data_IF_846433411135
#
_entry.id   IF_846433411135
#
_cell.length_a   1.000
_cell.length_b   1.000
_cell.length_c   1.000
_cell.angle_alpha   90.00
_cell.angle_beta   90.00
_cell.angle_gamma   90.00
#
_symmetry.space_group_name_H-M   'P 1'
#
loop_
_entity.id
_entity.type
_entity.pdbx_description
1 polymer ?
#
# COMPACT_ATOMS: atom_id res chain seq x y z
N UNK A 1 -21.29 -31.45 47.00
CA UNK A 1 -21.81 -30.48 46.61
C UNK A 1 -20.37 -29.84 45.62
N UNK A 2 -20.40 -30.13 44.38
CA UNK A 2 -19.05 -30.06 43.48
C UNK A 2 -19.61 -28.59 43.10
N UNK A 3 -18.06 -27.76 43.57
CA UNK A 3 -18.16 -26.47 43.19
C UNK A 3 -17.52 -26.43 41.50
N UNK A 4 -18.65 -25.79 41.18
CA UNK A 4 -18.68 -25.48 39.33
C UNK A 4 -17.63 -24.53 39.62
N UNK A 5 -15.86 -24.22 39.15
CA UNK A 5 -15.20 -22.63 38.76
C UNK A 5 -15.72 -22.47 37.48
N UNK A 6 -16.13 -22.11 37.17
CA UNK A 6 -16.66 -20.91 35.64
C UNK A 6 -14.82 -20.22 35.36
N UNK A 7 -14.17 -20.87 34.43
CA UNK A 7 -12.93 -20.41 33.82
C UNK A 7 -13.10 -19.42 32.72
N UNK A 8 -13.15 -17.95 32.67
CA UNK A 8 -13.54 -17.29 32.13
C UNK A 8 -11.75 -17.26 31.17
N UNK A 9 -11.65 -17.79 29.93
CA UNK A 9 -10.60 -17.69 29.14
C UNK A 9 -11.13 -16.43 28.11
N UNK A 10 -9.91 -14.97 28.34
CA UNK A 10 -10.05 -14.14 27.75
C UNK A 10 -8.93 -13.96 26.61
N UNK A 11 -9.70 -14.85 25.48
CA UNK A 11 -8.91 -14.40 24.05
C UNK A 11 -9.02 -13.35 23.90
N UNK A 12 -7.08 -12.80 23.85
CA UNK A 12 -6.61 -11.77 23.45
C UNK A 12 -6.47 -12.37 21.76
N UNK A 13 -7.31 -11.75 21.29
CA UNK A 13 -6.87 -11.70 19.45
C UNK A 13 -6.37 -10.40 19.20
N UNK A 14 -5.03 -11.05 18.77
CA UNK A 14 -4.25 -9.44 18.44
C UNK A 14 -4.36 -10.02 17.00
N UNK A 15 -5.17 -8.80 16.54
CA UNK A 15 -5.21 -8.37 15.32
C UNK A 15 -3.68 -8.33 14.63
N UNK A 16 -2.81 -8.93 13.83
CA UNK A 16 -1.29 -8.87 13.38
C UNK A 16 -1.79 -7.89 11.57
N UNK A 17 -2.07 -6.73 12.03
CA UNK A 17 -2.01 -5.96 10.51
C UNK A 17 -0.53 -5.76 10.35
N UNK A 18 -0.10 -6.81 9.23
CA UNK A 18 0.65 -6.28 9.04
C UNK A 18 1.39 -5.13 7.90
N UNK A 19 2.10 -4.27 8.69
CA UNK A 19 2.73 -2.91 7.57
C UNK A 19 3.17 -3.33 6.53
N UNK A 20 2.96 -2.79 5.64
CA UNK A 20 3.89 -2.96 4.29
C UNK A 20 5.32 -2.47 4.95
N UNK A 21 5.85 -2.86 4.36
CA UNK A 21 7.85 -3.23 4.73
C UNK A 21 8.59 -2.75 3.53
N UNK A 22 8.80 -1.54 3.20
CA UNK A 22 9.48 -1.26 2.02
C UNK A 22 11.41 -1.33 1.96
N UNK A 23 12.12 -2.40 1.78
CA UNK A 23 13.51 -2.51 1.38
C UNK A 23 14.13 -1.69 0.56
N UNK A 24 15.47 -0.74 0.93
CA UNK A 24 16.05 -0.33 0.28
C UNK A 24 15.20 1.03 -0.49
N UNK A 25 14.13 1.43 0.40
CA UNK A 25 13.78 2.55 -0.44
C UNK A 25 14.36 4.42 -0.23
N UNK A 26 15.69 4.20 -0.46
CA UNK A 26 16.18 5.30 0.03
C UNK A 26 16.35 7.18 -0.63
N UNK A 27 14.97 7.09 -1.20
CA UNK A 27 14.99 8.46 -2.50
C UNK A 27 14.20 8.89 -1.93
N UNK A 28 14.17 10.42 -1.68
CA UNK A 28 13.19 11.06 -1.12
C UNK A 28 11.90 11.20 -3.07
N UNK A 29 10.61 11.03 -2.84
CA UNK A 29 9.74 11.05 -3.21
C UNK A 29 10.09 12.56 -4.34
N UNK A 30 10.36 12.04 -5.52
CA UNK A 30 9.68 13.56 -7.15
C UNK A 30 9.19 12.94 -8.01
N UNK A 31 7.81 13.82 -7.82
CA UNK A 31 6.68 13.69 -8.86
C UNK A 31 7.20 13.32 -10.61
N UNK A 32 8.36 14.06 -10.83
CA UNK A 32 8.52 14.29 -12.29
C UNK A 32 9.73 13.15 -12.47
N UNK A 33 10.11 12.49 -11.24
CA UNK A 33 10.77 11.18 -11.50
C UNK A 33 10.10 9.77 -11.54
N UNK A 34 9.63 9.86 -10.58
CA UNK A 34 8.35 9.01 -10.68
C UNK A 34 7.94 8.62 -11.85
N UNK A 35 7.13 10.06 -12.76
CA UNK A 35 6.10 9.88 -13.80
C UNK A 35 7.37 9.46 -15.24
N UNK A 36 8.33 9.62 -14.69
CA UNK A 36 9.05 9.30 -16.13
C UNK A 36 10.33 8.31 -16.25
N UNK A 37 10.55 7.75 -14.82
CA UNK A 37 11.17 6.33 -14.46
C UNK A 37 10.84 5.64 -13.75
N UNK A 38 9.79 4.66 -14.47
CA UNK A 38 9.10 3.34 -13.27
C UNK A 38 9.92 2.46 -12.56
N UNK A 39 11.64 2.10 -13.25
CA UNK A 39 12.69 1.97 -12.73
C UNK A 39 12.81 2.37 -11.45
N UNK A 40 13.05 3.41 -11.10
CA UNK A 40 12.77 4.53 -10.19
C UNK A 40 12.00 4.40 -8.67
N UNK A 41 10.41 4.57 -9.61
CA UNK A 41 9.40 4.44 -8.44
C UNK A 41 9.52 3.93 -7.23
N UNK A 42 10.02 2.50 -6.97
CA UNK A 42 10.37 1.63 -6.05
C UNK A 42 10.95 2.10 -4.94
N UNK A 43 12.07 2.87 -5.36
CA UNK A 43 13.41 3.65 -4.81
C UNK A 43 13.36 5.16 -3.38
N UNK A 44 11.17 5.47 -4.41
CA UNK A 44 10.61 6.54 -4.02
C UNK A 44 9.63 6.01 -2.86
N UNK A 45 9.16 5.07 -3.16
CA UNK A 45 7.64 4.60 -2.69
C UNK A 45 7.19 5.03 -1.04
N UNK A 46 8.46 3.97 -0.15
CA UNK A 46 8.66 4.29 1.33
C UNK A 46 8.07 5.67 1.18
N UNK A 47 9.04 6.96 1.16
CA UNK A 47 8.75 8.09 1.14
C UNK A 47 7.63 8.91 0.80
N UNK A 48 6.98 8.61 -0.54
CA UNK A 48 5.64 8.86 -0.67
C UNK A 48 4.43 8.40 0.44
N UNK A 49 4.81 7.29 0.83
CA UNK A 49 3.65 6.54 1.95
C UNK A 49 3.97 7.28 3.01
N UNK A 50 5.15 7.66 3.41
CA UNK A 50 5.57 8.36 4.81
C UNK A 50 4.75 9.64 5.10
N UNK A 51 5.22 10.57 4.08
CA UNK A 51 4.37 11.28 4.05
C UNK A 51 3.02 12.16 3.76
N UNK A 52 2.05 11.16 2.43
CA UNK A 52 0.88 11.75 1.96
C UNK A 52 0.42 10.36 1.64
N UNK A 53 0.73 9.38 1.58
CA UNK A 53 -0.51 8.00 0.70
C UNK A 53 -1.71 8.14 1.22
N UNK A 54 -1.33 7.62 2.48
CA UNK A 54 -2.48 7.85 3.29
C UNK A 54 -4.14 8.49 3.65
N UNK A 55 -3.47 9.83 3.10
CA UNK A 55 -4.56 11.04 3.40
C UNK A 55 -5.12 11.22 1.90
N UNK A 56 -4.53 10.41 0.68
CA UNK A 56 -4.98 11.32 -0.85
C UNK A 56 -6.05 10.22 -0.86
N UNK A 57 -6.87 11.06 -2.24
CA UNK A 57 -8.01 10.33 -2.80
C UNK A 57 -7.35 9.90 -4.19
N UNK A 58 -7.98 9.08 -4.97
CA UNK A 58 -7.82 8.92 -5.79
C UNK A 58 -7.27 9.47 -7.25
N UNK A 59 -8.14 10.77 -6.89
CA UNK A 59 -7.49 11.91 -7.77
C UNK A 59 -5.95 12.60 -7.22
N UNK A 60 -6.15 12.86 -6.17
CA UNK A 60 -4.94 13.39 -5.56
C UNK A 60 -3.85 12.50 -5.95
N UNK A 61 -3.85 11.40 -5.95
CA UNK A 61 -3.06 9.69 -6.20
C UNK A 61 -2.65 10.19 -7.70
N UNK A 62 -3.43 10.72 -8.73
CA UNK A 62 -3.25 10.32 -9.89
C UNK A 62 -2.57 11.72 -10.33
N UNK A 63 -2.69 12.64 -9.90
CA UNK A 63 -2.19 14.13 -9.99
C UNK A 63 -1.03 13.81 -9.50
N UNK A 64 -0.46 13.42 -8.34
CA UNK A 64 0.93 13.40 -7.71
C UNK A 64 1.96 12.49 -8.58
N UNK A 65 0.87 10.85 -9.21
CA UNK A 65 1.91 10.09 -9.31
C UNK A 65 1.59 9.50 -10.77
N UNK A 66 1.15 10.59 -11.89
CA UNK A 66 0.69 10.39 -12.82
C UNK A 66 -0.23 9.55 -13.25
N UNK A 67 -0.61 8.96 -14.41
CA UNK A 67 -1.86 7.88 -15.06
C UNK A 67 -1.22 6.64 -14.27
N UNK A 68 -2.56 5.74 -13.92
CA UNK A 68 -1.58 4.59 -13.08
C UNK A 68 -1.41 3.39 -14.53
N UNK A 69 -0.15 2.57 -14.25
CA UNK A 69 0.14 1.46 -15.85
C UNK A 69 -1.14 0.49 -15.45
N UNK A 70 -1.80 0.16 -14.48
CA UNK A 70 -2.96 -0.42 -14.07
C UNK A 70 -3.80 -0.11 -12.43
N UNK A 71 -5.16 -0.98 -12.82
CA UNK A 71 -5.67 -0.66 -12.13
C UNK A 71 -5.98 -2.33 -11.16
N UNK A 72 -6.64 -2.43 -9.83
CA UNK A 72 -6.79 -3.21 -8.82
C UNK A 72 -7.83 -3.77 -8.65
N UNK A 73 -8.21 -4.32 -8.19
CA UNK A 73 -9.37 -5.07 -7.86
C UNK A 73 -10.57 -4.88 -8.86
N UNK A 74 -11.05 -5.46 -10.18
CA UNK A 74 -11.90 -5.22 -10.90
C UNK A 74 -12.08 -3.62 -11.67
N UNK A 75 -10.84 -2.84 -12.14
CA UNK A 75 -10.30 -1.71 -12.39
C UNK A 75 -10.85 -0.76 -11.47
N UNK A 76 -10.53 -0.47 -10.07
CA UNK A 76 -10.81 0.25 -9.26
C UNK A 76 -10.27 1.24 -8.73
N UNK A 77 -8.95 0.28 -8.19
CA UNK A 77 -7.97 0.96 -7.93
C UNK A 77 -7.23 1.45 -8.56
N UNK A 78 -5.75 2.61 -8.60
CA UNK A 78 -4.87 2.69 -9.06
C UNK A 78 -3.59 1.84 -8.62
N UNK A 79 -3.35 1.49 -9.71
CA UNK A 79 -1.93 0.72 -9.90
C UNK A 79 -0.65 1.23 -10.49
N UNK A 80 0.35 0.88 -9.80
CA UNK A 80 1.40 1.67 -10.73
C UNK A 80 2.55 0.47 -10.62
N UNK A 81 3.37 0.67 -11.76
CA UNK A 81 4.47 -0.79 -12.47
C UNK A 81 5.96 -0.28 -11.55
N UNK A 82 6.40 -0.96 -10.40
CA UNK A 82 7.44 -0.34 -10.08
C UNK A 82 8.82 -0.55 -10.36
N UNK A 83 9.22 -1.26 -11.38
CA UNK A 83 10.15 -1.86 -12.26
C UNK A 83 9.97 -2.65 -13.56
N UNK A 84 10.55 -1.96 -14.60
CA UNK A 84 9.90 -2.86 -15.72
C UNK A 84 10.59 -3.90 -16.00
N UNK A 85 11.32 -4.56 -15.06
CA UNK A 85 12.05 -5.71 -15.17
C UNK A 85 11.48 -7.00 -14.84
N UNK A 86 10.25 -6.36 -13.52
CA UNK A 86 9.64 -7.78 -12.57
C UNK A 86 8.05 -6.58 -12.80
N UNK A 87 7.38 -7.87 -13.01
CA UNK A 87 5.97 -8.06 -13.12
C UNK A 87 5.73 -7.33 -11.32
N UNK A 88 5.67 -5.91 -10.57
CA UNK A 88 5.80 -6.05 -9.78
C UNK A 88 4.21 -4.27 -9.29
N UNK A 89 3.94 -4.27 -8.99
CA UNK A 89 2.39 -3.38 -8.64
C UNK A 89 2.44 -2.59 -7.48
N UNK A 90 2.62 -1.30 -7.25
CA UNK A 90 1.91 -0.94 -6.18
C UNK A 90 0.47 -0.50 -6.31
N UNK A 91 -0.19 -0.85 -5.55
CA UNK A 91 -1.95 -0.69 -5.83
C UNK A 91 -2.25 0.29 -4.52
N UNK A 92 -2.88 1.20 -4.32
CA UNK A 92 -3.30 2.37 -3.82
C UNK A 92 -5.00 1.89 -3.58
N UNK A 93 -5.51 0.90 -2.09
CA UNK A 93 -7.03 0.84 -2.31
C UNK A 93 -7.62 1.93 -1.73
N UNK A 94 -8.68 2.42 -1.80
CA UNK A 94 -9.62 3.41 -1.27
C UNK A 94 -10.73 2.77 -0.69
N UNK A 95 -10.69 3.66 0.52
CA UNK A 95 -12.18 3.69 1.63
C UNK A 95 -13.09 3.87 0.87
N UNK A 96 -14.20 3.41 0.57
CA UNK A 96 -15.69 4.28 -0.17
C UNK A 96 -16.51 4.76 0.69
N UNK A 97 -16.13 4.89 2.13
CA UNK A 97 -16.52 6.01 3.06
C UNK A 97 -15.80 7.17 3.00
N UNK A 98 -14.37 7.11 3.29
CA UNK A 98 -13.56 8.53 3.45
C UNK A 98 -13.10 8.61 2.11
N UNK A 99 -13.32 8.38 1.28
CA UNK A 99 -12.32 8.27 -0.10
C UNK A 99 -11.43 8.45 -0.02
N UNK A 100 -10.61 7.92 1.03
CA UNK A 100 -8.61 8.24 1.02
C UNK A 100 -8.28 6.69 1.28
N UNK A 101 -7.22 6.76 0.84
CA UNK A 101 -6.07 5.69 0.70
C UNK A 101 -6.39 4.59 2.62
N UNK A 102 -6.83 3.61 1.63
CA UNK A 102 -6.99 2.72 2.99
C UNK A 102 -5.66 1.85 3.38
N UNK A 103 -5.15 1.59 2.16
CA UNK A 103 -4.29 0.45 2.15
C UNK A 103 -3.21 0.39 0.81
N UNK A 104 -1.69 0.24 1.08
CA UNK A 104 -1.16 0.33 -0.32
C UNK A 104 -0.57 -0.96 -0.31
N UNK A 105 -0.79 -1.76 -1.51
CA UNK A 105 -0.34 -3.11 -1.35
C UNK A 105 0.88 -3.03 -2.81
N UNK A 106 1.84 -4.48 -2.42
CA UNK A 106 2.55 -4.68 -3.94
C UNK A 106 1.84 -5.97 -4.48
N UNK A 107 1.62 -6.28 -5.39
CA UNK A 107 1.26 -7.22 -5.80
C UNK A 107 2.14 -7.98 -7.13
N UNK A 108 2.74 -8.92 -7.36
CA UNK A 108 1.83 -10.39 -6.46
C UNK A 108 2.87 -9.79 -4.87
N UNK A 109 2.43 -10.13 -3.79
CA UNK A 109 2.56 -9.82 -2.69
C UNK A 109 4.58 -10.82 -2.54
N UNK A 110 5.34 -9.70 -2.14
CA UNK A 110 7.09 -10.12 -1.95
C UNK A 110 7.88 -10.00 -3.26
N UNK A 111 6.74 -9.36 -4.36
CA UNK A 111 7.86 -9.18 -5.51
C UNK A 111 8.90 -8.06 -5.73
N UNK A 112 9.01 -7.59 -4.52
CA UNK A 112 10.40 -6.71 -4.32
C UNK A 112 11.34 -7.16 -2.65
N UNK A 113 11.18 -8.81 -2.19
CA UNK A 113 11.99 -9.18 -1.34
C UNK A 113 12.97 -10.09 -1.90
#
# INVERSE_FOLDING_TARGET
>A
MKKLTLLIVTLLISACSEEVTFTNSERSFDSNIWKSSPNQRYSMLEDFYKQSAMTLDSSEIIDKLGQPDAYYLYDEFPAYRLSESQDCLVAFVIDRSTKKVSEVLLEPEGCMD
#
